data_IF_320718164845
#
_entry.id   IF_320718164845
#
_cell.length_a   1.000
_cell.length_b   1.000
_cell.length_c   1.000
_cell.angle_alpha   90.00
_cell.angle_beta   90.00
_cell.angle_gamma   90.00
#
_symmetry.space_group_name_H-M   'P 1'
#
loop_
_entity.id
_entity.type
_entity.pdbx_description
1 polymer ?
#
# COMPACT_ATOMS: atom_id res chain seq x y z
N UNK A 1 -12.87 -17.71 -6.32
CA UNK A 1 -12.46 -16.73 -5.93
C UNK A 1 -11.00 -16.91 -4.26
N UNK A 2 -11.09 -18.36 -4.07
CA UNK A 2 -10.00 -19.23 -3.80
C UNK A 2 -8.41 -19.21 -4.01
N UNK A 3 -8.08 -18.88 -5.22
CA UNK A 3 -6.98 -18.68 -5.54
C UNK A 3 -6.19 -17.73 -5.77
N UNK A 4 -7.22 -16.26 -5.20
CA UNK A 4 -6.76 -15.29 -4.79
C UNK A 4 -7.10 -14.72 -3.14
N UNK A 5 -7.51 -15.95 -2.54
CA UNK A 5 -7.18 -15.43 -0.96
C UNK A 5 -5.84 -15.26 -0.08
N UNK A 6 -4.85 -16.01 -0.45
CA UNK A 6 -3.45 -15.68 -0.55
C UNK A 6 -3.17 -14.47 -0.41
N UNK A 7 -3.12 -14.08 -1.60
CA UNK A 7 -2.67 -12.97 -2.38
C UNK A 7 -3.50 -11.68 -1.46
N UNK A 8 -4.76 -11.53 -1.74
CA UNK A 8 -5.43 -10.92 -0.71
C UNK A 8 -4.95 -10.52 0.90
N UNK A 9 -5.20 -11.42 1.43
CA UNK A 9 -4.55 -11.59 2.92
C UNK A 9 -3.13 -10.94 2.71
N UNK A 10 -2.15 -11.20 2.15
CA UNK A 10 -0.95 -10.55 1.75
C UNK A 10 -0.96 -8.90 1.84
N UNK A 11 -1.35 -9.06 1.16
CA UNK A 11 -1.72 -7.46 0.76
C UNK A 11 -2.63 -6.80 1.81
N UNK A 12 -3.87 -7.52 3.08
CA UNK A 12 -4.36 -7.23 4.17
C UNK A 12 -3.22 -7.28 5.19
N UNK A 13 -2.28 -8.40 5.24
CA UNK A 13 -1.17 -8.22 6.52
C UNK A 13 -0.05 -7.00 6.08
N UNK A 14 0.19 -6.99 4.98
CA UNK A 14 0.92 -5.82 4.74
C UNK A 14 0.20 -4.31 5.24
N UNK A 15 -1.06 -4.03 4.97
CA UNK A 15 -1.64 -3.08 5.03
C UNK A 15 -1.79 -2.94 6.97
N UNK A 16 -1.92 -3.91 7.79
CA UNK A 16 -2.09 -3.86 9.18
C UNK A 16 -0.67 -2.58 9.74
N UNK A 17 0.19 -2.69 9.17
CA UNK A 17 1.41 -2.44 9.90
C UNK A 17 1.75 -1.23 9.25
N UNK A 18 1.11 -1.00 7.90
CA UNK A 18 0.50 0.51 7.24
C UNK A 18 0.07 1.60 7.99
N UNK A 19 0.14 2.52 7.93
CA UNK A 19 -0.24 4.20 8.26
C UNK A 19 -1.58 4.60 7.55
N UNK A 20 -2.74 4.55 8.49
CA UNK A 20 -4.37 4.61 7.49
C UNK A 20 -4.28 4.96 6.17
N UNK A 21 -3.74 6.08 6.42
CA UNK A 21 -3.46 6.60 5.06
C UNK A 21 -2.81 6.15 3.67
N UNK A 22 -2.32 5.01 4.36
CA UNK A 22 -1.15 4.15 3.26
C UNK A 22 -2.04 2.06 3.09
N UNK A 23 -3.01 2.19 3.33
CA UNK A 23 -3.56 0.59 3.51
C UNK A 23 -4.64 1.18 2.35
N UNK A 24 -4.06 -0.27 1.63
CA UNK A 24 -4.75 -0.62 0.01
C UNK A 24 -6.54 -0.33 0.25
N UNK A 25 -6.60 0.08 -0.18
CA UNK A 25 -8.77 0.10 -0.95
C UNK A 25 -8.71 -0.82 -1.47
N UNK A 26 -10.41 -1.26 -1.38
CA UNK A 26 -11.15 -2.57 -1.66
C UNK A 26 -10.78 -2.60 -3.49
N UNK A 27 -10.45 -1.53 -4.10
CA UNK A 27 -10.16 -1.13 -5.41
C UNK A 27 -8.97 -1.41 -5.86
N UNK A 28 -7.66 -0.91 -5.23
CA UNK A 28 -6.32 -1.34 -5.21
C UNK A 28 -5.94 -2.66 -5.01
N UNK A 29 -7.06 -3.23 -4.26
CA UNK A 29 -6.53 -4.88 -4.39
C UNK A 29 -7.11 -5.43 -5.57
N UNK A 30 -8.04 -5.05 -5.99
CA UNK A 30 -9.18 -5.44 -7.20
C UNK A 30 -7.96 -5.86 -8.36
N UNK A 31 -7.46 -4.04 -8.63
CA UNK A 31 -7.01 -4.02 -9.75
C UNK A 31 -5.44 -4.52 -9.62
N UNK A 32 -4.71 -4.65 -8.33
CA UNK A 32 -3.46 -5.45 -8.35
C UNK A 32 -3.75 -7.31 -8.99
N UNK A 33 -4.85 -7.45 -8.45
CA UNK A 33 -5.24 -9.17 -8.58
C UNK A 33 -5.57 -9.41 -10.50
N UNK A 34 -5.93 -7.87 -10.65
CA UNK A 34 -6.30 -8.20 -12.22
C UNK A 34 -5.15 -8.36 -13.17
N UNK A 35 -4.06 -7.25 -12.43
CA UNK A 35 -2.74 -6.83 -13.28
C UNK A 35 -1.50 -8.18 -12.57
N UNK A 36 -1.74 -8.32 -11.31
CA UNK A 36 -0.78 -9.50 -11.14
C UNK A 36 -1.06 -11.34 -11.00
N UNK A 37 -1.93 -11.28 -11.04
CA UNK A 37 -2.91 -12.44 -10.70
C UNK A 37 -3.72 -12.84 -12.27
N UNK A 38 -3.85 -12.15 -12.99
CA UNK A 38 -5.36 -12.41 -14.01
C UNK A 38 -6.60 -12.70 -13.82
N UNK A 39 -6.62 -11.90 -12.39
CA UNK A 39 -8.00 -12.24 -11.90
C UNK A 39 -9.18 -11.48 -12.88
N UNK A 40 -9.37 -11.70 -13.85
CA UNK A 40 -10.21 -10.62 -14.90
C UNK A 40 -11.61 -11.29 -14.46
N UNK A 41 -11.61 -12.85 -14.33
CA UNK A 41 -13.25 -12.97 -13.48
C UNK A 41 -13.71 -12.62 -12.34
N UNK A 42 -13.01 -12.03 -11.52
CA UNK A 42 -12.84 -12.02 -9.97
C UNK A 42 -13.58 -10.57 -10.30
N UNK A 43 -15.46 -10.68 -10.28
CA UNK A 43 -15.98 -9.09 -10.19
C UNK A 43 -15.41 -8.31 -8.12
N UNK A 44 -15.40 -7.05 -8.38
CA UNK A 44 -14.90 -6.13 -7.76
C UNK A 44 -15.81 -6.09 -6.11
N UNK A 45 -17.27 -6.48 -6.71
CA UNK A 45 -17.96 -6.32 -5.68
C UNK A 45 -17.55 -7.74 -4.39
N UNK A 46 -17.30 -8.95 -5.38
CA UNK A 46 -16.47 -9.98 -4.77
C UNK A 46 -15.41 -9.76 -3.63
N UNK A 47 -14.48 -9.14 -4.65
CA UNK A 47 -13.14 -8.60 -3.82
C UNK A 47 -13.51 -7.97 -2.53
N UNK A 48 -13.89 -6.42 -2.77
CA UNK A 48 -14.71 -6.23 -1.47
C UNK A 48 -15.67 -6.70 -0.51
N UNK A 49 -16.34 -7.17 -0.70
CA UNK A 49 -17.19 -7.72 0.36
C UNK A 49 -16.26 -8.71 1.42
N UNK A 50 -15.58 -9.47 0.41
CA UNK A 50 -14.22 -10.90 0.59
C UNK A 50 -12.96 -9.43 1.76
N UNK A 51 -12.57 -8.96 0.96
CA UNK A 51 -11.31 -7.75 2.31
C UNK A 51 -11.93 -7.07 3.39
N UNK A 52 -13.59 -6.81 3.39
CA UNK A 52 -14.28 -6.16 4.09
C UNK A 52 -14.18 -7.67 5.28
N UNK A 53 -14.78 -8.60 5.78
CA UNK A 53 -14.63 -9.91 6.42
C UNK A 53 -13.64 -9.87 7.15
N UNK A 54 -12.40 -10.02 6.08
CA UNK A 54 -10.93 -10.24 6.29
C UNK A 54 -9.97 -9.27 6.97
N UNK A 55 -10.52 -8.21 6.63
CA UNK A 55 -9.80 -7.16 7.66
C UNK A 55 -9.98 -7.05 9.17
N UNK A 56 -11.55 -7.69 9.48
CA UNK A 56 -12.04 -7.44 10.81
C UNK A 56 -11.07 -8.90 11.13
N UNK A 57 -11.18 -10.19 10.49
CA UNK A 57 -10.67 -11.51 11.21
C UNK A 57 -8.79 -11.22 10.88
N UNK A 58 -8.31 -10.93 9.97
CA UNK A 58 -6.75 -10.61 10.19
C UNK A 58 -6.18 -9.86 11.52
N UNK A 59 -7.36 -8.44 11.55
CA UNK A 59 -7.32 -7.91 13.33
C UNK A 59 -7.07 -8.43 14.63
N UNK A 60 -8.33 -9.42 14.71
CA UNK A 60 -8.50 -9.69 15.53
C UNK A 60 -7.74 -11.03 15.50
N UNK A 61 -7.04 -12.04 14.40
CA UNK A 61 -5.70 -12.89 14.53
C UNK A 61 -4.25 -11.73 15.28
N UNK A 62 -3.91 -10.78 14.65
CA UNK A 62 -3.13 -10.43 15.23
C UNK A 62 -3.13 -9.90 16.12
N UNK A 63 -4.02 -10.48 17.45
CA UNK A 63 -4.12 -10.00 18.28
C UNK A 63 -4.75 -8.37 18.60
N UNK A 64 -4.84 -7.58 17.55
CA UNK A 64 -5.21 -6.57 18.05
C UNK A 64 -6.70 -6.18 18.06
N UNK A 65 -6.50 -5.95 19.46
CA UNK A 65 -7.83 -5.71 20.14
C UNK A 65 -7.70 -3.94 19.16
N UNK A 66 -8.97 -3.34 19.24
CA UNK A 66 -8.68 -2.18 18.94
C UNK A 66 -8.19 -1.07 19.58
N UNK A 67 -6.64 -1.14 19.57
CA UNK A 67 -5.82 0.15 20.61
C UNK A 67 -4.55 0.11 20.05
N UNK A 68 -4.20 1.73 20.06
CA UNK A 68 -2.95 1.89 19.79
C UNK A 68 -2.10 2.67 18.70
N UNK A 69 -2.78 4.10 17.81
CA UNK A 69 -1.84 5.04 17.17
C UNK A 69 -0.13 4.33 17.46
N UNK A 70 0.46 4.31 16.06
CA UNK A 70 1.87 5.30 16.73
C UNK A 70 1.96 5.59 15.28
N UNK A 71 1.98 7.00 15.49
CA UNK A 71 2.60 7.72 14.24
C UNK A 71 3.83 7.49 14.06
N UNK A 72 4.22 6.57 13.18
CA UNK A 72 5.95 6.89 12.53
C UNK A 72 6.02 8.20 11.51
N UNK A 73 6.08 9.26 12.24
CA UNK A 73 6.29 10.17 11.50
C UNK A 73 7.80 10.30 10.37
N UNK A 74 8.25 10.26 9.30
CA UNK A 74 9.38 9.94 8.41
C UNK A 74 9.90 9.42 7.56
N UNK A 75 10.09 9.12 6.47
CA UNK A 75 10.20 9.97 5.12
C UNK A 75 10.55 9.06 3.99
N UNK A 76 10.07 9.77 2.67
CA UNK A 76 11.34 10.37 1.85
C UNK A 76 10.80 10.91 0.86
N UNK A 77 10.36 11.95 0.44
CA UNK A 77 10.30 12.35 -0.62
C UNK A 77 11.46 12.23 -2.04
N UNK A 78 11.36 11.79 -3.03
CA UNK A 78 12.34 11.51 -3.93
C UNK A 78 11.75 12.74 -5.21
N UNK A 79 12.28 13.47 -4.95
CA UNK A 79 12.53 15.21 -5.79
C UNK A 79 13.96 14.65 -6.20
N UNK A 80 14.18 14.46 -7.50
CA UNK A 80 15.57 14.50 -8.27
C UNK A 80 16.07 15.60 -7.95
N UNK A 81 17.07 15.99 -7.33
CA UNK A 81 18.39 17.36 -7.77
C UNK A 81 18.66 17.03 -9.17
N UNK A 82 17.99 18.24 -10.07
CA UNK A 82 19.12 18.19 -11.05
C UNK A 82 19.60 20.35 -10.80
N UNK A 83 20.84 20.40 -9.73
CA UNK A 83 21.10 21.79 -9.76
C UNK A 83 22.57 21.59 -10.82
N UNK A 84 23.23 22.07 -11.87
CA UNK A 84 23.82 22.92 -12.40
C UNK A 84 23.67 24.05 -12.36
N UNK A 85 24.78 24.84 -11.55
CA UNK A 85 24.46 26.19 -11.23
C UNK A 85 25.75 26.30 -11.85
N UNK A 86 25.60 27.71 -12.82
CA UNK A 86 27.09 27.93 -13.14
C UNK A 86 27.67 28.29 -12.82
N UNK A 87 28.96 27.93 -13.84
CA UNK A 87 30.44 28.46 -13.39
C UNK A 87 30.68 29.86 -13.71
N UNK A 88 30.39 31.11 -12.99
CA UNK A 88 30.92 31.92 -14.02
C UNK A 88 32.06 32.63 -12.66
N UNK A 89 33.55 31.85 -13.08
CA UNK A 89 35.19 32.62 -12.41
C UNK A 89 35.84 33.09 -13.37
N UNK A 90 35.50 34.58 -13.39
CA UNK A 90 36.89 35.69 -13.69
C UNK A 90 38.14 35.33 -13.18
N UNK A 91 38.98 35.09 -14.09
CA UNK A 91 40.44 35.24 -13.94
C UNK A 91 41.45 36.83 -14.08
N UNK A 92 42.02 36.95 -12.90
CA UNK A 92 42.57 38.59 -13.28
C UNK A 92 43.70 38.40 -14.10
N UNK A 93 44.12 39.61 -14.98
CA UNK A 93 45.36 39.57 -15.38
C UNK A 93 45.33 40.66 -16.56
#
# INVERSE_FOLDING_TARGET
MDPFKSAIDDMLRADLEAPRKQRHTARRIHVRLIEEHDAIEVSYSTVRDYVRIRRTQIGLEAGRRVEVMIPRSTHQAQKQKSTSASSTSSWPG
#
